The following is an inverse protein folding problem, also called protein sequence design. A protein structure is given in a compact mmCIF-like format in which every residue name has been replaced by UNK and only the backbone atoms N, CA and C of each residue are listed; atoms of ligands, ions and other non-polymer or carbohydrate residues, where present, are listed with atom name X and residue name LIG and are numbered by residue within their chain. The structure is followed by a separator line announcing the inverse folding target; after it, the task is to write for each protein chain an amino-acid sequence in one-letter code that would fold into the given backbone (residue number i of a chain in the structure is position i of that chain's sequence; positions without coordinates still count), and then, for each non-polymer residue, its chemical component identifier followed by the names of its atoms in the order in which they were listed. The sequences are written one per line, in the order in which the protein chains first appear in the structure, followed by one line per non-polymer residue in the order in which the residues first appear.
data_IF_560013615322
#
_entry.id   IF_560013615322
#
_cell.length_a   1.000
_cell.length_b   1.000
_cell.length_c   1.000
_cell.angle_alpha   90.00
_cell.angle_beta   90.00
_cell.angle_gamma   90.00
#
_symmetry.space_group_name_H-M   'P 1'
#
loop_
_entity.id
_entity.type
_entity.pdbx_description
1 polymer ?
#
# COMPACT_ATOMS: atom_id res chain seq x y z
N UNK A 1 -66.81 38.64 20.29
CA UNK A 1 -66.29 38.72 18.92
C UNK A 1 -64.24 39.48 18.60
N UNK A 2 -63.97 39.78 20.36
CA UNK A 2 -62.71 40.08 20.26
C UNK A 2 -61.68 39.08 20.00
N UNK A 3 -62.10 37.83 20.74
CA UNK A 3 -60.85 36.89 20.22
C UNK A 3 -60.98 35.83 18.81
N UNK A 4 -61.89 36.39 17.90
CA UNK A 4 -61.12 35.96 16.68
C UNK A 4 -60.31 36.56 15.87
N UNK A 5 -59.61 38.18 16.01
CA UNK A 5 -58.75 39.21 15.69
C UNK A 5 -57.65 38.60 15.94
N UNK A 6 -57.47 38.25 17.06
CA UNK A 6 -55.88 38.23 17.90
C UNK A 6 -55.72 36.99 16.94
N UNK A 7 -56.07 35.64 16.71
CA UNK A 7 -55.57 34.60 16.13
C UNK A 7 -55.50 35.29 14.56
N UNK A 8 -55.71 35.35 14.18
CA UNK A 8 -55.30 36.40 12.87
C UNK A 8 -53.82 37.44 12.50
N UNK A 9 -53.76 37.91 14.12
CA UNK A 9 -52.73 38.98 14.07
C UNK A 9 -51.45 37.84 13.99
N UNK A 10 -51.48 36.77 14.79
CA UNK A 10 -50.37 35.94 15.52
C UNK A 10 -50.28 35.06 14.03
N UNK A 11 -51.13 34.42 12.73
CA UNK A 11 -50.93 33.86 11.87
C UNK A 11 -49.98 34.70 11.28
N UNK A 12 -50.11 36.02 11.03
CA UNK A 12 -49.37 36.78 10.20
C UNK A 12 -48.12 36.95 10.56
N UNK A 13 -47.63 37.24 12.10
CA UNK A 13 -46.31 37.57 12.17
C UNK A 13 -45.05 36.16 12.19
N UNK A 14 -45.77 35.16 11.73
CA UNK A 14 -44.80 33.54 11.36
C UNK A 14 -44.60 33.87 10.19
N UNK A 15 -45.44 34.33 9.33
CA UNK A 15 -45.16 34.41 7.31
C UNK A 15 -43.53 35.14 7.44
N UNK A 16 -42.67 34.50 8.26
CA UNK A 16 -41.14 35.49 7.65
C UNK A 16 -40.57 34.61 6.66
N UNK A 17 -41.43 35.08 5.52
CA UNK A 17 -40.24 33.93 4.24
C UNK A 17 -38.99 33.82 4.10
N UNK A 18 -37.89 33.43 3.53
CA UNK A 18 -36.56 33.51 3.46
C UNK A 18 -36.36 34.58 2.49
N UNK A 19 -35.09 35.30 2.36
CA UNK A 19 -35.45 36.41 1.82
C UNK A 19 -34.17 35.46 0.33
N UNK A 20 -34.49 36.36 -1.17
CA UNK A 20 -34.10 35.86 -1.86
C UNK A 20 -32.45 35.95 -2.34
N UNK A 21 -31.72 36.29 -0.97
CA UNK A 21 -29.90 36.59 -0.95
C UNK A 21 -30.09 35.16 -0.39
N UNK A 22 -30.70 35.25 0.84
CA UNK A 22 -30.73 33.21 1.67
C UNK A 22 -31.06 32.60 0.27
N UNK A 23 -32.16 32.43 -0.26
CA UNK A 23 -32.01 31.16 -1.00
C UNK A 23 -30.88 31.15 -2.76
N UNK A 24 -29.76 32.36 -2.80
CA UNK A 24 -28.79 32.12 -3.23
C UNK A 24 -27.65 31.56 -3.07
N UNK A 25 -27.67 32.02 -1.26
CA UNK A 25 -26.31 31.23 -0.31
C UNK A 25 -26.88 29.70 -0.28
N UNK A 26 -27.99 29.55 -0.05
CA UNK A 26 -28.37 28.09 -0.12
C UNK A 26 -27.74 27.13 -1.37
N UNK A 27 -27.89 27.82 -2.29
CA UNK A 27 -28.00 26.90 -4.25
C UNK A 27 -26.74 26.98 -3.82
N UNK A 28 -25.73 27.92 -3.49
CA UNK A 28 -24.03 27.90 -3.80
C UNK A 28 -23.65 27.02 -2.75
N UNK A 29 -24.20 26.51 -1.41
CA UNK A 29 -24.18 26.04 -0.40
C UNK A 29 -24.52 24.17 -0.97
N UNK A 30 -25.38 23.95 -1.90
CA UNK A 30 -25.92 22.93 -2.31
C UNK A 30 -24.90 22.23 -3.47
N UNK A 31 -24.72 23.47 -4.45
CA UNK A 31 -23.31 23.43 -5.33
C UNK A 31 -22.46 22.70 -4.72
N UNK A 32 -21.35 23.77 -4.10
CA UNK A 32 -20.46 23.17 -3.36
C UNK A 32 -19.80 21.95 -3.10
N UNK A 33 -21.21 20.91 -1.85
CA UNK A 33 -21.51 20.02 -1.49
C UNK A 33 -21.98 18.93 -2.00
N UNK A 34 -21.91 19.26 -3.16
CA UNK A 34 -21.89 17.84 -4.94
C UNK A 34 -20.88 17.95 -5.06
N UNK A 35 -20.00 19.25 -5.20
CA UNK A 35 -18.88 19.09 -6.13
C UNK A 35 -17.62 18.77 -4.73
N UNK A 36 -18.00 19.29 -3.37
CA UNK A 36 -16.44 18.25 -2.73
C UNK A 36 -17.06 16.59 -2.94
N UNK A 37 -18.58 15.88 -2.40
CA UNK A 37 -18.87 14.62 -2.70
C UNK A 37 -18.36 14.04 -3.75
N UNK A 38 -18.23 14.87 -5.48
CA UNK A 38 -17.82 14.40 -6.12
C UNK A 38 -16.48 14.32 -6.48
N UNK A 39 -15.53 15.13 -6.26
CA UNK A 39 -14.15 14.85 -5.82
C UNK A 39 -13.80 14.01 -4.63
N UNK A 40 -14.36 14.07 -3.57
CA UNK A 40 -14.23 13.10 -2.93
C UNK A 40 -13.96 11.76 -3.20
N UNK A 41 -15.33 11.36 -4.06
CA UNK A 41 -15.13 10.23 -4.71
C UNK A 41 -14.15 9.77 -5.92
N UNK A 42 -14.11 11.00 -6.66
CA UNK A 42 -12.96 10.75 -7.67
C UNK A 42 -11.45 10.17 -6.76
N UNK A 43 -11.43 10.98 -5.81
CA UNK A 43 -10.15 10.83 -5.28
C UNK A 43 -10.04 8.93 -4.52
N UNK A 44 -11.51 8.75 -3.84
CA UNK A 44 -11.47 7.20 -3.45
C UNK A 44 -10.68 6.27 -5.14
N UNK A 45 -11.81 6.51 -5.96
CA UNK A 45 -11.35 5.98 -6.74
C UNK A 45 -10.16 5.75 -7.53
N UNK A 46 -9.37 7.00 -7.46
CA UNK A 46 -8.66 6.85 -8.23
C UNK A 46 -6.97 6.47 -7.09
N UNK A 47 -7.35 6.54 -5.67
CA UNK A 47 -6.62 5.84 -4.39
C UNK A 47 -6.50 4.59 -4.84
N UNK A 48 -7.75 4.00 -5.10
CA UNK A 48 -8.09 2.12 -5.41
C UNK A 48 -7.27 1.77 -6.70
N UNK A 49 -7.43 2.66 -7.80
CA UNK A 49 -7.10 2.32 -8.84
C UNK A 49 -5.27 2.31 -8.79
N UNK A 50 -4.74 3.18 -7.89
CA UNK A 50 -2.96 3.52 -7.93
C UNK A 50 -2.78 1.97 -6.77
N UNK A 51 -3.65 2.03 -5.93
CA UNK A 51 -3.45 0.65 -5.12
C UNK A 51 -3.04 -0.31 -6.07
N UNK A 52 -4.23 -0.86 -6.72
CA UNK A 52 -4.22 -1.66 -7.60
C UNK A 52 -3.24 -1.67 -8.73
N UNK A 53 -2.56 -0.67 -9.29
CA UNK A 53 -1.82 -0.80 -9.98
C UNK A 53 -0.47 -0.80 -9.97
N UNK A 54 -0.40 -0.21 -8.71
CA UNK A 54 0.96 -0.37 -7.37
C UNK A 54 1.05 -2.33 -7.33
N UNK A 55 -0.01 -2.66 -6.98
CA UNK A 55 -0.10 -3.94 -6.74
C UNK A 55 0.36 -5.03 -8.54
N UNK A 56 -0.06 -4.56 -9.54
CA UNK A 56 -0.02 -4.86 -11.05
C UNK A 56 1.64 -4.48 -11.24
N UNK A 57 2.40 -3.64 -10.85
CA UNK A 57 3.71 -3.28 -10.15
C UNK A 57 4.88 -4.09 -9.33
N UNK A 58 3.84 -5.64 -9.66
CA UNK A 58 5.03 -6.07 -8.10
C UNK A 58 5.85 -6.65 -9.15
N UNK A 59 7.27 -6.74 -8.47
CA UNK A 59 8.48 -7.06 -8.55
C UNK A 59 8.59 -8.59 -8.42
N UNK A 60 7.61 -9.24 -8.18
CA UNK A 60 7.76 -10.97 -7.79
C UNK A 60 6.25 -11.06 -8.32
N UNK A 61 6.61 -12.75 -8.71
CA UNK A 61 5.18 -13.47 -9.15
C UNK A 61 4.06 -14.15 -8.30
N UNK A 62 2.97 -14.00 -9.17
CA UNK A 62 1.78 -14.26 -8.40
C UNK A 62 0.96 -15.29 -7.27
N UNK A 63 2.51 -16.05 -7.67
CA UNK A 63 2.16 -17.26 -6.14
C UNK A 63 2.62 -16.58 -4.77
N UNK A 64 3.02 -15.71 -4.47
CA UNK A 64 3.30 -14.86 -3.53
C UNK A 64 2.13 -13.94 -3.19
N UNK A 65 0.93 -13.84 -3.84
CA UNK A 65 -0.23 -12.88 -3.25
C UNK A 65 -0.83 -13.88 -1.87
N UNK A 66 -0.88 -15.00 -2.28
CA UNK A 66 -1.58 -15.38 -0.72
C UNK A 66 -0.36 -15.60 0.76
N UNK A 67 1.11 -14.92 0.72
CA UNK A 67 1.86 -14.84 1.56
C UNK A 67 1.79 -13.52 2.03
N UNK A 68 1.36 -13.38 3.26
CA UNK A 68 1.67 -11.91 3.86
C UNK A 68 2.64 -11.05 3.65
N UNK A 69 3.71 -11.67 3.61
CA UNK A 69 4.97 -11.32 3.91
C UNK A 69 6.39 -11.97 3.12
N UNK A 70 6.08 -11.59 1.48
CA UNK A 70 6.82 -12.85 0.53
C UNK A 70 7.86 -12.40 0.96
N UNK A 71 8.77 -11.24 1.07
CA UNK A 71 10.04 -10.90 1.54
C UNK A 71 10.48 -12.05 2.46
N UNK A 72 10.04 -12.00 3.83
CA UNK A 72 10.19 -12.86 5.16
C UNK A 72 9.90 -14.15 4.54
N UNK A 73 9.16 -14.45 3.93
CA UNK A 73 9.00 -16.12 3.47
C UNK A 73 10.15 -16.09 2.49
N UNK A 74 11.02 -15.62 1.64
CA UNK A 74 12.13 -15.69 0.81
C UNK A 74 13.32 -15.70 1.77
N UNK A 75 13.64 -15.07 2.52
CA UNK A 75 14.88 -14.95 3.45
C UNK A 75 14.56 -15.80 4.35
N UNK A 76 13.48 -16.76 5.21
CA UNK A 76 13.51 -18.00 5.77
C UNK A 76 14.32 -19.16 4.87
N UNK A 77 13.50 -19.18 3.32
CA UNK A 77 13.83 -20.29 2.59
C UNK A 77 15.29 -20.64 2.02
N UNK A 78 15.41 -18.82 1.56
CA UNK A 78 17.67 -18.72 1.21
C UNK A 78 18.47 -19.02 2.27
N UNK A 79 18.02 -19.11 3.30
CA UNK A 79 18.61 -19.06 5.15
C UNK A 79 18.40 -20.84 5.65
N UNK A 80 17.74 -21.40 4.58
CA UNK A 80 18.03 -22.95 4.86
C UNK A 80 19.63 -23.31 3.89
N UNK A 81 19.86 -22.67 3.01
CA UNK A 81 21.09 -23.03 2.05
C UNK A 81 22.18 -21.97 2.07
N UNK A 82 23.13 -22.11 3.45
CA UNK A 82 23.84 -21.03 3.86
C UNK A 82 25.15 -21.13 2.86
N UNK A 83 25.26 -22.14 2.75
CA UNK A 83 26.42 -22.43 1.19
C UNK A 83 25.77 -21.47 -0.16
N UNK A 84 24.81 -20.84 -0.32
CA UNK A 84 25.20 -20.18 -1.32
C UNK A 84 25.23 -18.77 -0.94
N UNK A 85 26.10 -18.38 -0.18
CA UNK A 85 26.46 -17.27 0.42
C UNK A 85 28.13 -17.11 -0.35
N UNK A 86 28.65 -16.21 -0.91
CA UNK A 86 29.74 -16.45 -1.51
C UNK A 86 30.85 -15.63 -1.02
N UNK A 87 30.55 -15.62 0.86
CA UNK A 87 31.71 -15.08 1.40
C UNK A 87 31.99 -15.99 2.29
N UNK A 88 33.25 -16.04 2.89
CA UNK A 88 33.23 -16.70 4.31
C UNK A 88 33.28 -15.86 5.23
N UNK A 89 33.04 -16.27 6.49
CA UNK A 89 33.19 -15.72 7.61
C UNK A 89 34.44 -15.70 8.43
N UNK A 90 35.09 -14.56 9.52
CA UNK A 90 36.25 -15.04 9.95
C UNK A 90 36.25 -15.25 11.41
N UNK A 91 36.85 -15.32 11.77
CA UNK A 91 37.23 -15.81 13.25
C UNK A 91 36.11 -16.85 13.91
N UNK A 92 35.87 -17.83 13.22
CA UNK A 92 35.05 -18.71 13.43
C UNK A 92 33.04 -18.11 13.73
N UNK A 93 32.96 -16.83 13.19
CA UNK A 93 31.79 -16.54 13.12
C UNK A 93 30.86 -17.56 11.58
N UNK A 94 29.50 -17.32 11.58
CA UNK A 94 28.62 -17.79 11.20
C UNK A 94 28.23 -16.72 10.34
N UNK A 95 28.32 -17.18 9.06
CA UNK A 95 27.12 -16.37 7.71
C UNK A 95 25.95 -16.39 7.56
N UNK A 96 25.09 -15.42 7.66
CA UNK A 96 23.59 -15.86 7.85
C UNK A 96 23.32 -14.53 7.14
N UNK A 97 21.86 -15.07 6.12
CA UNK A 97 21.24 -13.82 5.43
C UNK A 97 20.29 -13.17 6.46
N UNK A 98 20.64 -11.80 5.88
CA UNK A 98 19.42 -10.99 7.16
C UNK A 98 18.38 -9.93 5.99
N UNK A 99 18.57 -9.99 5.34
CA UNK A 99 17.52 -9.09 4.44
C UNK A 99 17.26 -9.76 2.69
N UNK A 100 16.35 -9.70 2.12
CA UNK A 100 16.02 -9.71 1.11
C UNK A 100 14.74 -8.84 0.15
N UNK A 101 15.24 -8.38 -1.03
CA UNK A 101 14.41 -7.62 -2.10
C UNK A 101 14.31 -8.68 -2.99
N UNK A 102 12.87 -8.10 -3.48
CA UNK A 102 12.55 -8.58 -4.62
C UNK A 102 13.09 -7.30 -5.65
N UNK A 103 14.00 -7.83 -6.78
CA UNK A 103 14.34 -6.63 -8.08
C UNK A 103 12.96 -6.96 -8.91
N UNK A 104 13.12 -7.85 -9.15
CA UNK A 104 11.68 -8.60 -10.49
C UNK A 104 11.27 -9.74 -10.28
N UNK A 105 10.21 -10.69 -11.41
CA UNK A 105 9.53 -11.62 -11.12
C UNK A 105 10.69 -13.00 -11.09
N UNK A 106 12.15 -12.75 -11.33
CA UNK A 106 13.18 -13.83 -11.40
C UNK A 106 13.72 -13.45 -10.74
N UNK A 107 14.55 -12.20 -9.87
CA UNK A 107 15.74 -11.84 -9.30
C UNK A 107 15.33 -11.28 -8.10
N UNK A 108 16.21 -11.68 -7.21
CA UNK A 108 16.54 -10.80 -5.50
C UNK A 108 17.65 -10.22 -5.11
N UNK A 109 17.54 -9.26 -4.78
CA UNK A 109 19.42 -9.24 -3.46
C UNK A 109 18.81 -9.91 -2.32
N UNK A 110 19.80 -10.28 -1.82
CA UNK A 110 19.94 -10.95 -0.32
C UNK A 110 21.05 -10.26 0.12
N UNK A 111 21.17 -9.78 1.40
CA UNK A 111 22.24 -9.14 2.60
C UNK A 111 22.44 -10.60 3.49
N UNK A 112 23.80 -10.62 3.80
CA UNK A 112 24.12 -11.44 4.71
C UNK A 112 25.29 -11.05 5.47
N UNK A 113 25.60 -11.52 6.43
CA UNK A 113 26.60 -11.30 7.25
C UNK A 113 27.23 -12.48 8.30
N UNK A 114 28.03 -12.36 9.37
CA UNK A 114 28.30 -12.97 10.40
C UNK A 114 28.48 -11.37 11.44
N UNK A 115 28.64 -10.48 11.54
CA UNK A 115 28.73 -9.20 12.50
C UNK A 115 29.65 -9.23 12.21
N UNK A 116 31.02 -8.93 11.70
CA UNK A 116 32.24 -7.95 11.38
C UNK A 116 32.05 -8.13 9.55
N UNK A 117 31.66 -8.76 9.08
CA UNK A 117 31.89 -9.15 7.18
C UNK A 117 30.16 -9.23 7.05
N UNK A 118 29.99 -8.17 6.05
CA UNK A 118 28.87 -8.21 5.25
C UNK A 118 28.87 -7.76 4.08
N UNK A 119 27.63 -8.47 3.61
CA UNK A 119 28.13 -8.37 1.44
C UNK A 119 26.29 -8.43 1.62
N UNK A 120 26.38 -8.40 0.13
CA UNK A 120 25.16 -8.01 -0.56
C UNK A 120 25.36 -8.97 -1.95
N UNK A 121 24.48 -9.43 -2.73
CA UNK A 121 24.21 -10.17 -3.72
C UNK A 121 22.95 -11.03 -4.60
N UNK A 122 23.43 -11.04 -5.68
CA UNK A 122 21.75 -11.47 -6.47
C UNK A 122 21.64 -12.82 -6.69
N UNK A 123 20.87 -12.95 -6.35
CA UNK A 123 20.15 -14.46 -6.74
C UNK A 123 19.20 -14.50 -7.67
N UNK A 124 19.14 -15.44 -8.74
CA UNK A 124 17.89 -15.50 -9.12
C UNK A 124 17.05 -16.71 -8.58
N UNK A 125 15.83 -16.66 -8.30
CA UNK A 125 14.83 -17.75 -7.89
C UNK A 125 13.61 -18.33 -8.50
N UNK A 126 13.50 -19.33 -7.98
CA UNK A 126 11.76 -20.19 -8.91
C UNK A 126 11.05 -21.01 -8.22
N UNK A 127 10.54 -21.23 -8.62
CA UNK A 127 9.15 -22.19 -7.82
C UNK A 127 9.11 -23.90 -8.91
N UNK A 128 9.89 -24.94 -8.09
CA UNK A 128 9.83 -25.67 -9.13
C UNK A 128 8.44 -26.30 -8.81
N UNK A 129 8.32 -28.17 -9.60
CA UNK A 129 6.82 -28.32 -9.57
C UNK A 129 6.34 -29.13 -8.69
N UNK A 130 7.18 -28.66 -7.35
CA UNK A 130 6.85 -29.83 -5.70
C UNK A 130 6.87 -28.61 -5.50
N UNK A 131 6.13 -27.43 -5.44
CA UNK A 131 6.24 -25.79 -4.78
C UNK A 131 7.24 -25.43 -4.10
N UNK A 132 8.99 -25.66 -4.23
CA UNK A 132 10.22 -25.56 -3.27
C UNK A 132 10.36 -24.31 -4.24
N UNK A 133 11.45 -23.73 -3.30
CA UNK A 133 11.96 -22.44 -4.07
C UNK A 133 13.62 -22.90 -4.41
N UNK A 134 13.90 -22.39 -5.47
CA UNK A 134 15.09 -22.90 -5.80
C UNK A 134 15.87 -21.84 -6.05
N UNK A 135 17.36 -21.08 -5.48
CA UNK A 135 18.17 -20.44 -5.72
C UNK A 135 19.44 -20.47 -6.64
N UNK A 136 19.64 -19.51 -6.73
CA UNK A 136 21.25 -19.46 -7.61
C UNK A 136 21.80 -18.49 -7.70
N UNK A 137 23.17 -18.30 -7.28
CA UNK A 137 23.95 -16.84 -7.27
C UNK A 137 23.88 -16.75 -8.53
N UNK A 138 23.66 -15.34 -8.91
CA UNK A 138 23.91 -14.42 -10.70
C UNK A 138 25.06 -13.41 -10.16
N UNK A 139 25.52 -12.88 -9.30
CA UNK A 139 26.50 -12.13 -8.86
C UNK A 139 26.34 -11.53 -7.54
N UNK A 140 27.48 -11.29 -7.46
CA UNK A 140 28.04 -10.13 -5.84
C UNK A 140 27.48 -8.53 -6.37
N UNK A 141 27.13 -7.96 -5.52
CA UNK A 141 27.01 -6.43 -5.29
C UNK A 141 28.42 -5.81 -4.71
N UNK A 142 29.31 -5.39 -5.81
CA UNK A 142 30.49 -4.95 -5.40
C UNK A 142 30.04 -3.42 -4.46
N UNK A 143 31.21 -2.92 -3.68
CA UNK A 143 31.04 -1.29 -3.47
C UNK A 143 32.18 -1.52 -3.91
#
# INVERSE_FOLDING_TARGET
MRKLYIICCVAAFLACGRSPEEDKYVSIIDSLKVENKDLQQANDTLSEHLLKKAYIARNYPKYFDTIPEPEEFILKEISQEPGLIPKEAVLGGTMRFTEVSFINDKLITASYEEGHVMGEAVYSYSMNKRGQLQFSLVGIVKE
#
